data_IF_960588892177
#
_entry.id   IF_960588892177
#
_cell.length_a   1.000
_cell.length_b   1.000
_cell.length_c   1.000
_cell.angle_alpha   90.00
_cell.angle_beta   90.00
_cell.angle_gamma   90.00
#
_symmetry.space_group_name_H-M   'P 1'
#
loop_
_entity.id
_entity.type
_entity.pdbx_description
1 polymer ?
#
# COMPACT_ATOMS: atom_id res chain seq x y z
N UNK A 1 -21.01 -24.81 -22.58
CA UNK A 1 -20.45 -23.57 -22.54
C UNK A 1 -20.25 -22.58 -21.82
N UNK A 2 -21.49 -21.86 -21.05
CA UNK A 2 -21.33 -21.46 -20.04
C UNK A 2 -21.47 -21.83 -18.55
N UNK A 3 -22.06 -22.70 -18.40
CA UNK A 3 -21.69 -24.04 -17.17
C UNK A 3 -20.35 -24.23 -17.05
N UNK A 4 -19.50 -24.28 -18.07
CA UNK A 4 -18.18 -24.79 -17.75
C UNK A 4 -17.28 -23.20 -17.18
N UNK A 5 -17.46 -22.77 -17.59
CA UNK A 5 -16.83 -20.98 -17.27
C UNK A 5 -16.86 -20.65 -15.93
N UNK A 6 -18.18 -20.80 -14.95
CA UNK A 6 -18.56 -20.99 -13.97
C UNK A 6 -18.05 -22.16 -12.67
N UNK A 7 -18.00 -23.24 -13.50
CA UNK A 7 -17.14 -24.35 -12.72
C UNK A 7 -16.20 -24.12 -12.63
N UNK A 8 -15.22 -24.11 -13.41
CA UNK A 8 -13.64 -23.37 -13.38
C UNK A 8 -13.46 -22.43 -12.56
N UNK A 9 -14.36 -21.38 -12.53
CA UNK A 9 -13.91 -20.18 -11.43
C UNK A 9 -14.74 -20.63 -10.03
N UNK A 10 -15.31 -21.56 -9.86
CA UNK A 10 -15.67 -21.69 -8.51
C UNK A 10 -14.94 -22.56 -8.01
N UNK A 11 -13.99 -23.47 -9.42
CA UNK A 11 -12.70 -24.81 -8.57
C UNK A 11 -11.72 -23.33 -8.19
N UNK A 12 -11.38 -22.26 -8.95
CA UNK A 12 -9.70 -21.65 -9.36
C UNK A 12 -10.16 -21.32 -7.46
N UNK A 13 -11.05 -20.45 -6.98
CA UNK A 13 -11.34 -19.76 -6.22
C UNK A 13 -11.75 -20.96 -4.34
N UNK A 14 -11.66 -22.28 -5.15
CA UNK A 14 -11.63 -23.09 -3.73
C UNK A 14 -10.23 -23.43 -4.12
N UNK A 15 -9.61 -24.00 -5.02
CA UNK A 15 -8.17 -24.14 -4.86
C UNK A 15 -7.37 -22.84 -4.47
N UNK A 16 -7.86 -21.60 -4.68
CA UNK A 16 -7.03 -20.37 -3.70
C UNK A 16 -7.13 -20.69 -2.42
N UNK A 17 -8.40 -20.63 -1.89
CA UNK A 17 -8.54 -20.49 -0.61
C UNK A 17 -7.93 -22.12 0.22
N UNK A 18 -8.08 -23.03 -0.64
CA UNK A 18 -7.29 -24.05 0.22
C UNK A 18 -5.76 -24.19 -0.26
N UNK A 19 -5.05 -23.14 -0.42
CA UNK A 19 -3.62 -22.62 -1.07
C UNK A 19 -3.02 -21.77 0.74
N UNK A 20 -4.34 -20.71 0.44
CA UNK A 20 -3.71 -19.89 1.69
C UNK A 20 -4.22 -20.42 3.12
N UNK A 21 -5.13 -20.89 3.31
CA UNK A 21 -5.32 -21.53 4.34
C UNK A 21 -3.97 -22.96 4.56
N UNK A 22 -3.65 -23.73 3.58
CA UNK A 22 -2.61 -24.26 4.31
C UNK A 22 -1.32 -24.00 4.14
N UNK A 23 -1.41 -22.35 3.27
CA UNK A 23 -0.26 -21.49 3.83
C UNK A 23 -0.12 -21.31 5.42
N UNK A 24 -1.19 -20.80 5.67
CA UNK A 24 -1.38 -20.23 7.03
C UNK A 24 -0.98 -20.79 8.10
N UNK A 25 -1.34 -22.41 7.75
CA UNK A 25 -1.00 -23.84 8.87
C UNK A 25 0.39 -23.94 8.87
N UNK A 26 1.01 -24.09 7.72
CA UNK A 26 2.57 -24.61 7.80
C UNK A 26 3.53 -23.64 7.75
N UNK A 27 3.31 -21.95 8.53
CA UNK A 27 3.79 -20.38 8.76
C UNK A 27 4.58 -20.92 9.91
N UNK A 28 4.34 -21.63 10.35
CA UNK A 28 5.08 -21.87 11.88
C UNK A 28 6.03 -23.18 11.50
N UNK A 29 6.47 -23.70 10.50
CA UNK A 29 7.19 -24.84 10.28
C UNK A 29 8.27 -24.15 9.30
N UNK A 30 7.92 -22.81 8.81
CA UNK A 30 8.75 -22.21 7.56
C UNK A 30 9.93 -21.62 8.23
N UNK A 31 11.09 -22.47 7.35
CA UNK A 31 12.66 -21.88 8.12
C UNK A 31 12.27 -19.91 8.35
N UNK A 32 13.05 -19.15 8.60
CA UNK A 32 13.34 -18.07 8.59
C UNK A 32 13.40 -16.72 7.37
N UNK A 33 14.46 -17.89 6.37
CA UNK A 33 14.83 -17.58 4.82
C UNK A 33 13.83 -17.05 4.28
N UNK A 34 12.70 -18.22 4.32
CA UNK A 34 11.44 -18.42 3.57
C UNK A 34 10.34 -17.54 3.85
N UNK A 35 10.48 -17.56 5.54
CA UNK A 35 8.92 -16.70 6.36
C UNK A 35 9.46 -15.12 5.55
N UNK A 36 10.84 -15.24 5.42
CA UNK A 36 11.50 -13.67 4.66
C UNK A 36 10.72 -12.55 3.33
N UNK A 37 11.01 -14.60 2.71
CA UNK A 37 10.43 -14.08 1.20
C UNK A 37 9.08 -13.86 1.09
N UNK A 38 7.93 -14.61 1.85
CA UNK A 38 7.02 -14.57 1.97
C UNK A 38 5.63 -13.35 2.01
N UNK A 39 6.12 -12.45 2.30
CA UNK A 39 5.14 -11.31 2.56
C UNK A 39 5.23 -10.77 0.82
N UNK A 40 6.42 -10.42 0.25
CA UNK A 40 6.04 -10.24 -1.21
C UNK A 40 5.83 -11.26 -1.46
N UNK A 41 5.98 -13.13 -1.84
CA UNK A 41 5.03 -13.97 -2.82
C UNK A 41 3.86 -13.62 -2.39
N UNK A 42 3.47 -13.61 -1.67
CA UNK A 42 1.86 -13.16 -1.06
C UNK A 42 1.29 -12.32 -1.70
N UNK A 43 2.16 -10.80 -1.81
CA UNK A 43 1.51 -9.60 -1.92
C UNK A 43 1.32 -9.64 -3.79
N UNK A 44 2.33 -10.69 -4.43
CA UNK A 44 2.42 -10.43 -5.44
C UNK A 44 1.42 -11.39 -6.19
N UNK A 45 0.48 -12.55 -5.37
CA UNK A 45 -0.55 -12.77 -5.82
C UNK A 45 -1.60 -12.04 -6.47
N UNK A 46 -2.32 -10.86 -5.43
CA UNK A 46 -2.78 -9.96 -5.52
C UNK A 46 -2.87 -9.48 -7.06
N UNK A 47 -3.94 -10.15 -7.83
CA UNK A 47 -4.27 -9.75 -8.87
C UNK A 47 -4.05 -10.76 -10.11
N UNK A 48 -3.40 -11.88 -9.73
CA UNK A 48 -3.13 -12.85 -9.85
C UNK A 48 -4.38 -14.13 -9.74
N UNK A 49 -4.75 -14.05 -8.58
CA UNK A 49 -5.50 -15.19 -7.75
C UNK A 49 -7.19 -14.20 -8.40
N UNK A 50 -8.32 -14.94 -7.91
CA UNK A 50 -9.55 -14.22 -8.11
C UNK A 50 -9.51 -13.22 -7.17
N UNK A 51 -10.09 -12.00 -7.19
CA UNK A 51 -10.39 -10.68 -6.67
C UNK A 51 -11.07 -10.84 -5.67
N UNK A 52 -11.83 -12.38 -5.34
CA UNK A 52 -12.68 -12.37 -4.21
C UNK A 52 -11.44 -12.91 -3.16
N UNK A 53 -10.09 -13.36 -3.27
CA UNK A 53 -9.58 -13.57 -2.40
C UNK A 53 -8.41 -12.53 -2.12
N UNK A 54 -8.51 -11.50 -2.99
CA UNK A 54 -7.94 -10.15 -2.41
C UNK A 54 -7.82 -9.94 -1.11
N UNK A 55 -9.10 -9.82 -0.32
CA UNK A 55 -9.23 -9.62 1.12
C UNK A 55 -8.98 -10.72 1.80
N UNK A 56 -8.44 -11.86 1.41
CA UNK A 56 -8.15 -13.06 2.63
C UNK A 56 -6.74 -12.86 2.52
N UNK A 57 -6.20 -12.54 1.28
CA UNK A 57 -4.84 -12.26 0.87
C UNK A 57 -4.52 -11.38 1.93
N UNK A 58 -5.00 -10.15 2.02
CA UNK A 58 -4.25 -8.87 2.55
C UNK A 58 -4.54 -9.04 4.06
N UNK A 59 -5.59 -9.52 4.40
CA UNK A 59 -5.88 -9.86 5.89
C UNK A 59 -4.82 -10.87 6.38
N UNK A 60 -4.40 -12.18 5.68
CA UNK A 60 -3.39 -12.88 5.85
C UNK A 60 -1.77 -12.00 6.08
N UNK A 61 -1.66 -11.07 5.32
CA UNK A 61 -0.71 -10.30 5.03
C UNK A 61 -0.49 -9.48 6.39
N UNK A 62 -1.59 -8.59 6.75
CA UNK A 62 -1.49 -7.55 7.56
C UNK A 62 -1.40 -8.08 9.15
N UNK A 63 -1.95 -9.15 9.29
CA UNK A 63 -2.68 -9.80 10.64
C UNK A 63 -1.84 -10.96 11.19
N UNK A 64 -0.73 -11.34 10.03
CA UNK A 64 -0.31 -12.77 10.39
C UNK A 64 1.36 -12.52 10.06
N UNK A 65 1.38 -12.82 8.44
CA UNK A 65 2.76 -12.62 8.04
C UNK A 65 3.38 -11.46 8.35
N UNK A 66 2.94 -10.29 8.13
CA UNK A 66 4.15 -9.34 8.44
C UNK A 66 4.59 -9.44 10.02
N UNK A 67 3.36 -9.36 11.18
CA UNK A 67 3.51 -9.67 12.25
C UNK A 67 4.72 -10.62 12.60
N UNK A 68 4.86 -11.67 12.06
CA UNK A 68 5.97 -12.66 11.95
C UNK A 68 7.58 -12.30 11.46
N UNK A 69 7.10 -11.52 10.09
CA UNK A 69 8.38 -11.42 9.31
C UNK A 69 9.04 -10.34 10.01
N UNK A 70 8.63 -8.94 10.60
CA UNK A 70 9.27 -8.23 10.67
C UNK A 70 9.05 -8.06 12.40
N UNK A 71 10.80 -9.18 12.52
CA UNK A 71 10.83 -9.01 14.12
C UNK A 71 12.33 -7.77 14.26
N UNK A 72 12.82 -7.20 15.32
CA UNK A 72 13.53 -6.44 15.71
C UNK A 72 15.25 -6.66 15.07
N UNK A 73 15.07 -7.70 15.00
CA UNK A 73 16.38 -8.62 14.42
C UNK A 73 16.79 -8.67 12.92
N UNK A 74 15.69 -8.88 12.38
CA UNK A 74 15.96 -8.95 10.93
C UNK A 74 15.94 -7.85 10.44
N UNK A 75 17.01 -7.49 9.74
CA UNK A 75 17.08 -6.32 9.00
C UNK A 75 16.49 -5.91 7.29
N UNK A 76 15.35 -6.57 7.48
CA UNK A 76 14.60 -6.92 6.07
C UNK A 76 13.46 -5.21 6.14
N UNK A 77 14.04 -4.44 5.86
CA UNK A 77 13.14 -3.27 5.43
C UNK A 77 13.10 -2.80 4.26
N UNK A 78 13.08 -3.97 3.51
CA UNK A 78 13.40 -4.20 2.07
C UNK A 78 11.89 -4.56 1.41
N UNK A 79 11.43 -5.45 2.27
CA UNK A 79 10.13 -6.30 1.68
C UNK A 79 8.69 -4.87 1.88
N UNK A 80 8.56 -4.44 3.12
CA UNK A 80 7.83 -3.70 3.46
C UNK A 80 7.23 -2.73 2.85
N UNK A 81 8.04 -1.63 1.85
CA UNK A 81 7.83 -1.27 0.75
C UNK A 81 7.40 -1.83 -0.40
N UNK A 82 8.03 -2.63 -0.70
CA UNK A 82 7.69 -3.69 -1.70
C UNK A 82 6.09 -3.96 -1.78
N UNK A 83 6.01 -4.81 -0.17
CA UNK A 83 4.66 -5.55 -0.31
C UNK A 83 2.86 -3.98 -0.21
N UNK A 84 3.67 -2.90 0.31
CA UNK A 84 2.64 -1.75 0.19
C UNK A 84 2.32 -1.76 -0.99
N UNK A 85 3.71 -0.94 -1.80
CA UNK A 85 3.47 -1.12 -3.25
C UNK A 85 2.62 -2.18 -4.65
N UNK A 86 3.36 -3.43 -4.03
CA UNK A 86 2.09 -4.43 -4.17
C UNK A 86 0.58 -4.21 -4.49
N UNK A 87 0.11 -4.33 -2.87
CA UNK A 87 -0.72 -4.52 -2.34
C UNK A 87 -1.72 -3.56 -3.03
N UNK A 88 -1.22 -2.04 -3.18
CA UNK A 88 -1.75 -0.64 -3.07
C UNK A 88 -2.23 -0.34 -4.84
N UNK A 89 -1.05 -1.22 -5.54
CA UNK A 89 -1.27 -1.26 -7.04
C UNK A 89 -2.42 -2.08 -7.05
N UNK A 90 -2.53 -3.17 -6.92
CA UNK A 90 -3.30 -4.47 -7.10
C UNK A 90 -4.81 -4.66 -6.56
N UNK A 91 -4.85 -4.38 -5.36
CA UNK A 91 -6.18 -4.69 -4.74
C UNK A 91 -6.53 -2.83 -4.85
N UNK A 92 -7.92 -3.04 -5.47
CA UNK A 92 -8.70 -2.23 -5.81
C UNK A 92 -9.73 -1.83 -5.08
N UNK A 93 -9.53 -2.30 -4.02
CA UNK A 93 -10.98 -1.84 -2.64
C UNK A 93 -9.91 -0.76 -1.69
N UNK A 94 -10.27 0.41 -1.50
CA UNK A 94 -9.29 1.04 -0.68
C UNK A 94 -9.57 0.68 0.81
N UNK A 95 -10.60 -0.29 1.55
CA UNK A 95 -9.96 -0.86 2.33
C UNK A 95 -9.11 -1.60 3.02
N UNK A 96 -8.50 -1.98 1.76
CA UNK A 96 -7.50 -2.93 2.38
C UNK A 96 -6.59 -2.52 1.52
N UNK A 97 -6.61 -1.10 1.56
CA UNK A 97 -5.14 -0.01 1.66
C UNK A 97 -5.07 0.35 2.99
N UNK A 98 -5.91 0.48 3.77
CA UNK A 98 -6.44 1.04 4.85
C UNK A 98 -5.83 -0.63 5.84
N UNK A 99 -6.26 -1.22 5.35
CA UNK A 99 -6.09 -2.53 6.59
C UNK A 99 -4.41 -3.02 6.55
N UNK A 100 -3.99 -3.00 5.35
CA UNK A 100 -2.52 -3.26 5.39
C UNK A 100 -1.60 -2.31 6.06
N UNK A 101 -1.86 -0.67 5.65
CA UNK A 101 -1.50 0.32 6.23
C UNK A 101 -1.63 0.08 7.92
N UNK A 102 -2.77 0.28 8.71
CA UNK A 102 -2.82 0.03 10.10
C UNK A 102 -2.29 -1.51 10.84
N UNK A 103 -2.01 -2.77 9.91
CA UNK A 103 -1.68 -3.67 10.18
C UNK A 103 0.25 -3.55 10.16
N UNK A 104 0.44 -3.25 9.18
CA UNK A 104 2.14 -2.65 9.31
C UNK A 104 2.57 -1.90 10.29
N UNK A 105 1.70 -0.51 10.68
CA UNK A 105 1.96 0.63 11.49
C UNK A 105 2.26 -0.47 13.09
N UNK A 106 1.35 -1.65 12.81
CA UNK A 106 1.60 -1.72 14.17
C UNK A 106 3.06 -2.86 14.32
N UNK A 107 3.88 -3.14 13.35
CA UNK A 107 4.86 -3.82 13.09
C UNK A 107 6.15 -3.43 12.91
N UNK A 108 5.97 -1.84 12.20
CA UNK A 108 7.08 -1.30 12.08
C UNK A 108 6.88 0.49 12.51
N UNK A 109 7.95 1.03 13.58
CA UNK A 109 7.47 2.37 13.72
C UNK A 109 8.14 3.46 13.29
N UNK A 110 8.49 2.90 11.82
CA UNK A 110 8.50 4.06 10.66
C UNK A 110 8.14 3.85 9.28
N UNK A 111 6.89 3.14 9.34
CA UNK A 111 6.35 3.13 8.22
C UNK A 111 6.27 4.14 7.03
N UNK A 112 6.39 5.78 7.75
CA UNK A 112 6.11 6.78 7.02
C UNK A 112 6.97 6.89 5.83
N UNK A 113 8.24 6.30 6.52
CA UNK A 113 9.60 6.11 5.59
C UNK A 113 9.32 5.27 4.51
N UNK A 114 8.67 3.93 4.94
CA UNK A 114 8.06 3.00 4.03
C UNK A 114 7.50 3.71 2.70
N UNK A 115 6.55 4.08 3.01
CA UNK A 115 5.62 4.75 2.52
C UNK A 115 6.12 6.25 1.40
N UNK A 116 7.12 6.54 1.71
CA UNK A 116 7.69 7.67 1.07
C UNK A 116 8.52 7.06 0.26
N UNK A 117 9.06 5.82 0.22
CA UNK A 117 9.82 5.16 -0.22
C UNK A 117 9.11 4.52 -1.51
N UNK A 118 7.66 3.98 -1.60
CA UNK A 118 6.88 3.59 -1.97
C UNK A 118 6.38 5.19 -3.31
N UNK A 119 6.11 6.39 -2.76
CA UNK A 119 5.93 7.46 -3.39
C UNK A 119 7.16 7.50 -4.31
N UNK A 120 8.36 7.55 -4.23
CA UNK A 120 8.98 7.89 -4.82
C UNK A 120 9.69 6.80 -5.99
N UNK A 121 9.06 5.43 -5.31
CA UNK A 121 9.59 4.66 -6.38
C UNK A 121 8.64 3.28 -6.72
N UNK A 122 7.29 3.94 -6.17
CA UNK A 122 6.36 2.84 -6.76
C UNK A 122 5.53 3.47 -7.89
N UNK A 123 4.93 2.15 -8.29
CA UNK A 123 3.96 2.78 -10.33
C UNK A 123 3.10 3.73 -9.78
N UNK A 124 2.47 4.35 -11.10
CA UNK A 124 1.58 5.12 -11.19
C UNK A 124 0.21 5.31 -9.53
N UNK A 125 0.09 4.37 -10.10
CA UNK A 125 -1.57 3.63 -8.87
C UNK A 125 -0.96 3.60 -7.93
N UNK A 126 -0.04 2.94 -6.84
CA UNK A 126 0.56 2.93 -6.10
C UNK A 126 0.96 4.21 -5.55
N UNK A 127 1.28 4.92 -5.91
CA UNK A 127 1.99 6.47 -5.37
C UNK A 127 0.84 6.97 -5.06
N UNK A 128 -0.06 6.98 -5.86
CA UNK A 128 -1.19 7.71 -5.66
C UNK A 128 -2.12 7.36 -4.29
N UNK A 129 -2.39 5.88 -4.23
CA UNK A 129 -2.85 5.50 -2.87
C UNK A 129 -1.86 5.27 -1.72
N UNK A 130 -0.38 5.61 -2.30
CA UNK A 130 0.43 5.75 -1.06
C UNK A 130 0.28 7.39 -0.53
N UNK A 131 0.13 7.88 -1.70
CA UNK A 131 0.33 9.78 -1.11
C UNK A 131 -1.10 9.91 -0.44
N UNK A 132 -2.01 9.33 -0.72
CA UNK A 132 -3.53 9.61 0.08
C UNK A 132 -3.43 8.88 1.74
N UNK A 133 -2.60 7.94 1.52
CA UNK A 133 -2.89 7.08 3.28
C UNK A 133 -2.06 8.21 3.65
N UNK A 134 -0.48 7.75 3.48
CA UNK A 134 0.46 9.20 4.22
C UNK A 134 -0.38 10.73 4.24
N UNK A 135 -1.27 11.25 3.51
CA UNK A 135 -2.16 12.34 4.18
C UNK A 135 -3.00 12.38 5.28
N UNK A 136 -3.76 11.18 5.52
CA UNK A 136 -4.92 10.52 5.82
C UNK A 136 -4.42 10.60 7.04
N UNK A 137 -2.68 10.04 7.81
CA UNK A 137 -2.66 9.29 8.84
C UNK A 137 -1.50 10.31 9.76
N UNK A 138 -1.05 11.17 8.61
CA UNK A 138 0.05 12.09 9.13
C UNK A 138 -0.67 13.54 8.59
N UNK A 139 -1.58 13.82 8.92
CA UNK A 139 -2.04 15.33 8.08
C UNK A 139 -1.17 16.44 8.82
N UNK A 140 -0.87 17.48 7.41
CA UNK A 140 -0.10 18.56 8.21
C UNK A 140 -0.85 19.63 8.97
N UNK A 141 -0.26 19.86 10.16
CA UNK A 141 -1.23 20.97 10.82
C UNK A 141 -0.95 22.23 10.53
N UNK A 142 -2.01 22.62 9.58
CA UNK A 142 -1.74 24.05 9.27
C UNK A 142 -3.10 24.88 9.82
N UNK A 143 -2.52 25.38 10.72
CA UNK A 143 -3.27 26.39 11.55
C UNK A 143 -4.21 27.49 10.31
N UNK A 144 -3.86 27.79 9.60
CA UNK A 144 -4.75 28.05 8.08
C UNK A 144 -5.53 27.59 7.72
N UNK A 145 -5.56 26.35 7.65
CA UNK A 145 -6.77 25.63 6.83
C UNK A 145 -7.85 25.33 7.59
N UNK A 146 -7.95 25.79 8.79
CA UNK A 146 -9.35 25.60 10.04
C UNK A 146 -11.03 26.45 9.33
N UNK A 147 -10.17 27.19 8.37
CA UNK A 147 -11.34 28.14 8.52
C UNK A 147 -11.73 27.98 6.40
N UNK A 148 -11.11 26.85 5.93
CA UNK A 148 -12.08 26.15 4.74
C UNK A 148 -12.81 25.22 5.32
N UNK A 149 -14.51 25.12 5.24
CA UNK A 149 -15.34 24.15 5.38
C UNK A 149 -14.78 22.45 5.72
N UNK A 150 -14.73 21.63 6.52
CA UNK A 150 -14.75 20.63 6.83
C UNK A 150 -14.11 19.82 5.18
N UNK A 151 -13.24 19.43 4.90
CA UNK A 151 -12.55 18.98 3.60
C UNK A 151 -13.53 17.52 3.77
N UNK A 152 -14.68 17.43 3.24
CA UNK A 152 -14.90 16.03 3.58
C UNK A 152 -14.14 15.21 2.03
N UNK A 153 -13.15 14.52 2.26
CA UNK A 153 -12.54 13.91 1.47
C UNK A 153 -13.46 12.44 0.47
N UNK A 154 -14.03 13.23 -0.11
CA UNK A 154 -13.98 12.48 -1.59
C UNK A 154 -12.95 12.37 -2.05
N UNK A 155 -12.44 11.12 -2.26
CA UNK A 155 -11.34 10.46 -2.84
C UNK A 155 -11.80 10.69 -4.35
N UNK A 156 -11.73 12.14 -4.91
CA UNK A 156 -11.11 12.38 -5.87
C UNK A 156 -9.65 12.29 -6.65
N UNK A 157 -9.74 11.17 -7.27
CA UNK A 157 -8.06 10.79 -8.09
C UNK A 157 -7.80 12.22 -8.18
N UNK A 158 -7.10 12.37 -8.27
CA UNK A 158 -5.77 13.73 -8.35
C UNK A 158 -6.01 14.11 -9.92
N UNK A 159 -6.62 15.17 -10.23
CA UNK A 159 -6.43 15.59 -11.62
C UNK A 159 -5.20 15.99 -11.79
N UNK A 160 -4.95 16.05 -13.20
CA UNK A 160 -3.51 16.87 -13.99
C UNK A 160 -3.96 17.83 -13.59
N UNK A 161 -2.83 18.92 -12.80
CA UNK A 161 -3.56 20.37 -13.42
C UNK A 161 -2.79 20.74 -14.42
N UNK A 162 -3.81 20.98 -15.80
CA UNK A 162 -3.02 21.41 -16.83
C UNK A 162 -2.25 23.28 -17.20
N UNK A 163 -0.61 23.33 -17.83
CA UNK A 163 -0.23 24.44 -17.51
C UNK A 163 -1.06 25.73 -17.92
N UNK A 164 -0.91 26.70 -17.13
CA UNK A 164 -1.71 27.93 -17.03
C UNK A 164 -1.59 28.75 -17.74
N UNK A 165 -0.17 29.05 -18.16
CA UNK A 165 0.75 30.14 -19.21
C UNK A 165 0.23 29.77 -20.58
N UNK A 166 -0.08 31.36 -20.72
CA UNK A 166 -0.58 31.23 -21.96
C UNK A 166 0.50 31.02 -23.37
N UNK A 167 1.81 30.47 -22.90
CA UNK A 167 3.14 30.70 -23.97
C UNK A 167 3.26 29.54 -24.26
N UNK A 168 2.68 28.22 -23.54
CA UNK A 168 2.84 26.76 -23.31
C UNK A 168 3.13 25.90 -25.04
N UNK A 169 3.97 25.69 -25.72
CA UNK A 169 3.71 25.45 -27.73
C UNK A 169 3.74 23.93 -27.20
N UNK A 170 3.94 23.27 -26.51
CA UNK A 170 3.33 21.56 -26.42
C UNK A 170 2.90 20.72 -25.31
N UNK A 171 1.49 20.41 -25.41
CA UNK A 171 0.67 19.65 -24.39
C UNK A 171 0.84 17.99 -24.03
N UNK A 172 1.91 18.03 -23.63
CA UNK A 172 2.20 16.70 -23.10
C UNK A 172 2.73 17.12 -21.57
N UNK A 173 2.12 15.92 -20.93
CA UNK A 173 2.17 15.75 -19.52
C UNK A 173 3.40 15.85 -18.58
N UNK A 174 4.15 16.91 -18.04
CA UNK A 174 4.99 16.60 -17.21
C UNK A 174 4.65 16.90 -16.03
N UNK A 175 4.73 16.50 -14.81
CA UNK A 175 5.17 16.87 -13.45
C UNK A 175 5.92 17.74 -13.21
N UNK A 176 5.26 18.75 -12.26
CA UNK A 176 6.12 19.83 -11.64
C UNK A 176 5.30 20.30 -10.42
N UNK A 177 6.01 19.78 -9.43
CA UNK A 177 6.34 20.19 -7.64
C UNK A 177 6.56 22.12 -7.88
N UNK A 178 5.75 23.06 -7.39
CA UNK A 178 6.40 24.03 -7.48
C UNK A 178 6.95 24.07 -5.49
N UNK A 179 7.72 24.77 -5.68
CA UNK A 179 8.59 24.78 -4.50
C UNK A 179 8.20 25.58 -3.34
N UNK A 180 8.65 25.30 -1.84
CA UNK A 180 8.90 26.29 -1.01
C UNK A 180 9.49 25.60 0.64
N UNK A 181 10.66 24.78 -0.01
CA UNK A 181 10.99 24.32 1.22
C UNK A 181 12.25 24.72 1.77
N UNK A 182 12.17 25.83 2.60
CA UNK A 182 13.78 26.12 3.47
C UNK A 182 13.20 25.19 4.79
N UNK A 183 14.61 24.51 4.41
CA UNK A 183 14.80 23.58 5.82
C UNK A 183 15.58 24.25 7.09
N UNK A 184 14.28 24.04 8.46
CA UNK A 184 14.68 24.04 9.52
C UNK A 184 14.40 23.50 10.42
N UNK A 185 15.49 22.27 10.69
CA UNK A 185 15.76 21.55 11.33
C UNK A 185 15.39 21.81 13.19
N UNK A 186 14.68 20.81 13.44
CA UNK A 186 14.63 20.68 15.12
C UNK A 186 14.18 18.74 15.65
N UNK A 187 14.83 18.25 15.33
CA UNK A 187 14.78 17.16 16.56
C UNK A 187 14.20 18.24 17.79
N UNK A 188 13.14 17.25 18.20
CA UNK A 188 13.39 17.31 20.03
C UNK A 188 11.74 16.76 20.25
N UNK A 189 11.19 15.59 21.25
CA UNK A 189 12.46 14.89 21.67
C UNK A 189 11.20 14.25 22.72
N UNK A 190 11.40 12.50 22.21
CA UNK A 190 10.32 12.05 23.39
C UNK A 190 10.44 12.67 24.85
N UNK A 191 9.85 12.83 25.41
CA UNK A 191 9.04 13.24 27.37
C UNK A 191 7.81 13.22 27.37
#
# INVERSE_FOLDING_TARGET
>A
MAIDGELNHCLCLAIGEAVLDTLKALMMFLDRDTLEQLPLLLASNIGVLPSELDKQIVHLLADTVLPFAINEETFIKLSVPGVLMLVLQQAHDPSLHTWIMEGTMSCSPNIYEDLVQVIAKGTSESRVAAANLLLHYWPFPNPHIIHRKTIQYKVHAWQRIACQSTTCTDKGPRFAFHNGFTFLNRRKKFA
#
